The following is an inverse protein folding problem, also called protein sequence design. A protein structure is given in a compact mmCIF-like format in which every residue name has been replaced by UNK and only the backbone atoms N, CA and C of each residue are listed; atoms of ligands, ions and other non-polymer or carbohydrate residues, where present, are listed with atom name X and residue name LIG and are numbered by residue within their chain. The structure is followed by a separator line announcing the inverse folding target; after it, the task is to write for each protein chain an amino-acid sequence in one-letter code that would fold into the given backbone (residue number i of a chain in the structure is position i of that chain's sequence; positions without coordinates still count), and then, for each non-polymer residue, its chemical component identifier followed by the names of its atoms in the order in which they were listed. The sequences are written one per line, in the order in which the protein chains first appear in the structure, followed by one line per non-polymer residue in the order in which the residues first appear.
data_IF_630388089556
#
_entry.id   IF_630388089556
#
_cell.length_a   1.000
_cell.length_b   1.000
_cell.length_c   1.000
_cell.angle_alpha   90.00
_cell.angle_beta   90.00
_cell.angle_gamma   90.00
#
_symmetry.space_group_name_H-M   'P 1'
#
loop_
_entity.id
_entity.type
_entity.pdbx_description
1 polymer ?
#
# COMPACT_ATOMS: atom_id res chain seq x y z
N UNK A 1 45.88 -4.65 16.99
CA UNK A 1 45.63 -5.83 16.59
C UNK A 1 43.98 -6.20 17.01
N UNK A 2 43.36 -6.79 15.73
CA UNK A 2 41.98 -7.09 15.74
C UNK A 2 40.80 -6.20 16.78
N UNK A 3 39.89 -6.16 16.53
CA UNK A 3 38.52 -7.22 15.54
C UNK A 3 37.49 -7.75 16.88
N UNK A 4 36.50 -7.71 16.73
CA UNK A 4 36.18 -6.68 16.11
C UNK A 4 34.45 -7.67 16.81
N UNK A 5 32.87 -7.56 16.56
CA UNK A 5 31.66 -8.45 16.36
C UNK A 5 31.01 -7.86 17.03
N UNK A 6 29.41 -7.10 16.07
CA UNK A 6 28.20 -6.98 16.11
C UNK A 6 27.59 -7.97 17.11
N UNK A 7 26.43 -7.96 17.75
CA UNK A 7 25.20 -8.82 18.01
C UNK A 7 24.10 -8.42 18.54
N UNK A 8 23.19 -7.89 16.97
CA UNK A 8 21.88 -7.59 16.85
C UNK A 8 21.13 -9.21 16.90
N UNK A 9 20.02 -8.98 17.81
CA UNK A 9 18.47 -9.66 18.01
C UNK A 9 17.98 -9.31 19.36
N UNK A 10 16.46 -9.44 18.76
CA UNK A 10 15.77 -9.67 17.62
C UNK A 10 14.97 -8.87 17.78
N UNK A 11 14.12 -8.40 16.24
CA UNK A 11 12.90 -7.30 16.40
C UNK A 11 11.92 -8.65 15.99
N UNK A 12 10.51 -8.19 16.95
CA UNK A 12 9.81 -9.56 17.05
C UNK A 12 9.38 -10.05 15.73
N UNK A 13 9.56 -11.89 15.86
CA UNK A 13 8.83 -12.15 14.74
C UNK A 13 7.44 -12.46 15.03
N UNK A 14 6.63 -12.14 14.64
CA UNK A 14 4.86 -12.05 13.92
C UNK A 14 4.95 -13.67 13.15
N UNK A 15 5.14 -14.68 13.31
CA UNK A 15 4.68 -15.68 12.58
C UNK A 15 3.59 -15.73 11.91
N UNK A 16 3.16 -15.58 10.54
CA UNK A 16 1.90 -16.02 9.77
C UNK A 16 2.49 -16.58 8.75
N UNK A 17 2.85 -18.22 9.10
CA UNK A 17 3.45 -19.27 8.15
C UNK A 17 2.73 -19.63 7.21
N UNK A 18 3.39 -19.08 6.16
CA UNK A 18 2.39 -19.07 5.04
C UNK A 18 2.13 -17.89 4.05
N UNK A 19 3.09 -17.08 4.00
CA UNK A 19 3.38 -15.60 2.59
C UNK A 19 4.04 -16.35 2.08
N UNK A 20 3.48 -16.15 0.70
CA UNK A 20 5.02 -16.87 -0.52
C UNK A 20 5.90 -16.30 -0.52
N UNK A 21 7.43 -16.64 -0.27
CA UNK A 21 8.86 -16.19 -0.04
C UNK A 21 9.00 -15.55 -1.58
N UNK A 22 9.40 -14.45 -1.63
CA UNK A 22 10.24 -13.42 -2.62
C UNK A 22 11.33 -14.48 -2.71
N UNK A 23 11.76 -15.66 -3.35
CA UNK A 23 12.67 -15.84 -3.47
C UNK A 23 14.00 -14.31 -4.25
N UNK A 24 14.21 -14.08 -3.72
CA UNK A 24 15.97 -13.65 -3.53
C UNK A 24 16.58 -13.85 -5.20
N UNK A 25 15.78 -12.72 -6.02
CA UNK A 25 16.46 -12.82 -7.45
C UNK A 25 17.86 -12.33 -7.24
N UNK A 26 19.10 -12.93 -7.09
CA UNK A 26 20.32 -12.33 -6.66
C UNK A 26 20.62 -11.68 -8.06
N UNK A 27 21.06 -10.40 -7.75
CA UNK A 27 21.30 -9.04 -8.47
C UNK A 27 22.50 -9.61 -9.65
N UNK A 28 22.02 -10.37 -10.65
CA UNK A 28 23.15 -10.65 -11.81
C UNK A 28 22.84 -9.17 -12.60
N UNK A 29 23.89 -8.30 -12.42
CA UNK A 29 24.34 -7.09 -13.20
C UNK A 29 22.83 -6.17 -13.31
N UNK A 30 22.56 -5.65 -12.22
CA UNK A 30 21.14 -4.03 -12.45
C UNK A 30 22.27 -3.04 -12.88
N UNK A 31 22.33 -2.84 -14.28
CA UNK A 31 23.02 -0.92 -14.80
C UNK A 31 22.73 -0.26 -14.01
N UNK A 32 23.65 0.58 -13.14
CA UNK A 32 22.97 1.54 -12.19
C UNK A 32 22.85 2.55 -13.28
N UNK A 33 21.86 2.82 -13.66
CA UNK A 33 21.42 4.50 -14.28
C UNK A 33 20.74 4.63 -13.52
N UNK A 34 21.18 6.25 -13.30
CA UNK A 34 20.93 7.62 -12.68
C UNK A 34 19.31 7.51 -12.87
N UNK A 35 18.28 6.98 -13.77
CA UNK A 35 17.21 6.67 -13.49
C UNK A 35 16.66 5.39 -13.88
N UNK A 36 16.12 4.42 -13.54
CA UNK A 36 15.84 3.16 -13.52
C UNK A 36 14.70 2.93 -12.56
N UNK A 37 14.31 1.35 -13.03
CA UNK A 37 13.47 1.02 -12.42
C UNK A 37 14.22 -0.39 -11.34
N UNK A 38 15.26 0.28 -11.01
CA UNK A 38 16.54 -0.44 -10.04
C UNK A 38 15.47 -0.50 -8.59
N UNK A 39 15.38 -1.84 -8.08
CA UNK A 39 14.20 -2.55 -6.69
C UNK A 39 12.76 -2.12 -7.10
N UNK A 40 12.53 -2.47 -8.79
CA UNK A 40 11.35 -3.57 -8.74
C UNK A 40 10.96 -4.45 -8.02
N UNK A 41 10.10 -3.78 -7.25
CA UNK A 41 9.27 -4.88 -6.32
C UNK A 41 7.51 -4.88 -6.17
N UNK A 42 7.29 -5.81 -7.06
CA UNK A 42 5.74 -6.00 -7.50
C UNK A 42 5.25 -6.71 -6.05
N UNK A 43 5.08 -6.15 -5.33
CA UNK A 43 3.96 -6.73 -4.35
C UNK A 43 2.18 -7.06 -4.88
N UNK A 44 2.00 -8.43 -4.70
CA UNK A 44 0.49 -8.49 -4.79
C UNK A 44 0.15 -9.79 -3.95
N UNK A 45 -0.92 -9.53 -3.04
CA UNK A 45 -1.34 -9.74 -2.05
C UNK A 45 -3.28 -10.34 -2.60
N UNK A 46 -3.82 -11.34 -2.32
CA UNK A 46 -4.91 -11.46 -2.13
C UNK A 46 -5.53 -12.00 -0.91
N UNK A 47 -6.11 -10.53 -0.46
CA UNK A 47 -7.15 -10.55 0.78
C UNK A 47 -8.30 -11.67 0.86
N UNK A 48 -8.48 -12.31 1.38
CA UNK A 48 -9.95 -13.10 2.08
C UNK A 48 -10.49 -12.09 3.02
N UNK A 49 -11.96 -11.77 2.95
CA UNK A 49 -12.72 -11.31 4.00
C UNK A 49 -14.24 -12.34 4.08
N UNK A 50 -14.93 -12.07 5.20
CA UNK A 50 -16.10 -12.47 5.49
C UNK A 50 -16.55 -11.54 6.70
N UNK A 51 -18.31 -10.86 5.96
CA UNK A 51 -18.78 -10.03 7.13
C UNK A 51 -20.15 -10.57 6.78
N UNK A 52 -20.89 -10.44 7.70
CA UNK A 52 -22.35 -10.53 7.90
C UNK A 52 -23.01 -9.60 7.13
N UNK A 53 -23.01 -8.65 6.98
CA UNK A 53 -23.37 -7.47 6.25
C UNK A 53 -23.04 -7.24 4.56
N UNK A 54 -21.45 -7.42 4.38
CA UNK A 54 -21.11 -8.50 2.67
C UNK A 54 -20.74 -9.21 2.18
N UNK A 55 -21.02 -10.28 3.30
CA UNK A 55 -20.65 -11.72 2.81
C UNK A 55 -19.49 -12.12 2.91
N UNK A 56 -19.02 -12.84 1.62
CA UNK A 56 -17.61 -13.40 1.45
C UNK A 56 -17.25 -12.60 0.47
N UNK A 57 -15.98 -12.43 0.88
CA UNK A 57 -15.34 -11.57 -0.48
C UNK A 57 -13.56 -11.96 -0.66
N UNK A 58 -13.25 -11.69 -1.65
CA UNK A 58 -11.93 -11.54 -1.89
C UNK A 58 -11.19 -10.24 -2.63
N UNK A 59 -10.46 -9.59 -1.64
CA UNK A 59 -9.58 -8.57 -2.30
C UNK A 59 -8.26 -8.88 -3.34
N UNK A 60 -8.14 -8.48 -4.50
CA UNK A 60 -6.48 -8.47 -4.84
C UNK A 60 -6.16 -7.80 -5.14
N UNK A 61 -4.89 -7.06 -4.12
CA UNK A 61 -4.46 -5.76 -4.26
C UNK A 61 -3.06 -6.18 -4.89
N UNK A 62 -2.50 -5.11 -6.19
CA UNK A 62 -1.26 -5.24 -6.77
C UNK A 62 -0.45 -3.72 -6.87
N UNK A 63 0.96 -3.68 -6.04
CA UNK A 63 1.64 -2.28 -6.15
C UNK A 63 2.90 -2.60 -6.54
N UNK A 64 3.10 -1.47 -7.31
CA UNK A 64 4.46 -1.41 -7.54
C UNK A 64 5.41 -0.25 -7.09
N UNK A 65 6.43 -0.58 -6.29
CA UNK A 65 7.53 0.17 -5.65
C UNK A 65 8.63 0.07 -6.54
N UNK A 66 8.63 2.20 -7.07
CA UNK A 66 9.89 2.44 -7.61
C UNK A 66 10.53 3.37 -6.78
N UNK A 67 11.84 4.00 -7.41
CA UNK A 67 12.62 4.67 -6.35
C UNK A 67 13.31 5.87 -7.27
N UNK A 68 12.75 7.26 -7.03
CA UNK A 68 13.73 8.28 -8.19
C UNK A 68 15.35 9.04 -7.35
N UNK A 69 15.98 9.51 -7.80
CA UNK A 69 17.09 9.50 -7.58
C UNK A 69 17.32 10.72 -6.74
N UNK A 70 17.57 10.64 -5.79
CA UNK A 70 17.04 11.73 -4.50
C UNK A 70 16.24 11.67 -4.22
N UNK A 71 15.09 10.67 -4.06
CA UNK A 71 13.87 10.59 -3.02
C UNK A 71 13.42 9.65 -2.29
N UNK A 72 12.65 9.55 -1.86
CA UNK A 72 11.33 9.10 -0.95
C UNK A 72 10.88 7.27 -2.57
N UNK A 73 10.94 6.71 -1.78
CA UNK A 73 10.45 5.33 -2.26
C UNK A 73 8.60 5.72 -3.27
N UNK A 74 8.58 5.61 -3.80
CA UNK A 74 7.34 5.67 -4.64
C UNK A 74 6.48 4.66 -4.89
N UNK A 75 5.41 5.09 -5.32
CA UNK A 75 4.40 3.25 -5.38
C UNK A 75 3.40 4.05 -6.08
N UNK A 76 3.05 3.13 -7.19
CA UNK A 76 1.51 3.09 -7.53
C UNK A 76 1.36 1.70 -7.39
N UNK A 77 -0.23 1.40 -6.89
CA UNK A 77 -1.09 0.34 -7.15
C UNK A 77 -2.33 0.22 -7.47
N UNK A 78 -2.98 -1.08 -7.41
CA UNK A 78 -4.42 -1.02 -8.35
C UNK A 78 -4.97 -2.23 -7.66
N UNK A 79 -6.57 -2.23 -6.91
CA UNK A 79 -7.37 -3.00 -6.47
C UNK A 79 -8.44 -3.63 -6.36
N UNK A 80 -8.76 -4.42 -6.90
CA UNK A 80 -10.12 -5.10 -7.26
C UNK A 80 -10.81 -6.22 -5.82
N UNK A 81 -11.87 -5.99 -5.36
CA UNK A 81 -12.56 -6.50 -4.60
C UNK A 81 -13.95 -7.11 -5.35
N UNK A 82 -14.42 -8.12 -4.91
CA UNK A 82 -15.42 -8.99 -5.07
C UNK A 82 -16.21 -10.17 -4.08
N UNK A 83 -17.53 -9.49 -3.90
CA UNK A 83 -18.16 -10.43 -2.84
C UNK A 83 -19.38 -11.14 -3.26
N UNK A 84 -19.29 -12.32 -2.68
CA UNK A 84 -21.02 -13.11 -2.93
C UNK A 84 -22.13 -12.57 -3.11
N UNK A 85 -21.96 -11.51 -2.05
CA UNK A 85 -23.29 -11.12 -2.06
C UNK A 85 -23.53 -9.75 -3.25
N UNK A 86 -22.44 -9.83 -4.19
CA UNK A 86 -22.31 -8.75 -5.57
C UNK A 86 -21.86 -7.36 -5.48
N UNK A 87 -21.70 -7.34 -4.24
CA UNK A 87 -20.20 -5.95 -4.01
C UNK A 87 -19.03 -6.12 -4.86
N UNK A 88 -19.12 -5.32 -5.50
CA UNK A 88 -17.60 -5.12 -6.11
C UNK A 88 -17.02 -3.90 -5.45
N UNK A 89 -15.64 -3.77 -5.65
CA UNK A 89 -15.04 -2.02 -5.60
C UNK A 89 -13.81 -2.60 -6.38
N UNK A 90 -13.27 -1.39 -7.12
CA UNK A 90 -12.25 -1.22 -7.88
C UNK A 90 -11.22 0.10 -7.15
N UNK A 91 -10.14 0.33 -7.70
CA UNK A 91 -9.61 1.46 -7.38
C UNK A 91 -7.67 1.46 -7.88
N UNK A 92 -7.43 2.20 -8.06
CA UNK A 92 -5.94 2.74 -8.23
C UNK A 92 -5.08 3.61 -7.62
N UNK A 93 -4.49 3.92 -7.38
CA UNK A 93 -3.51 5.08 -6.45
C UNK A 93 -2.03 5.14 -6.88
N UNK A 94 -1.63 6.10 -6.36
CA UNK A 94 -0.15 6.26 -6.21
C UNK A 94 0.58 7.25 -5.58
N UNK A 95 1.39 7.32 -5.29
CA UNK A 95 2.10 8.84 -4.90
C UNK A 95 3.74 8.91 -5.66
N UNK A 96 4.42 10.06 -6.05
CA UNK A 96 5.55 10.36 -6.42
C UNK A 96 5.98 11.42 -5.19
N UNK A 97 6.87 10.90 -4.88
CA UNK A 97 7.96 12.04 -4.41
C UNK A 97 9.19 12.82 -5.00
N UNK A 98 9.07 14.21 -4.48
CA UNK A 98 10.52 14.82 -5.56
C UNK A 98 11.28 16.05 -4.49
N UNK A 99 12.45 15.96 -5.02
CA UNK A 99 13.15 16.86 -4.10
C UNK A 99 13.75 16.74 -3.08
N UNK A 100 14.17 15.35 -2.82
CA UNK A 100 14.96 14.62 -1.46
C UNK A 100 13.88 14.30 -0.69
N UNK A 101 12.59 14.04 -1.19
CA UNK A 101 11.64 13.92 -0.37
C UNK A 101 10.72 15.38 0.29
N UNK A 102 11.00 16.42 -0.23
CA UNK A 102 10.51 17.49 0.06
C UNK A 102 9.03 17.31 -0.34
N UNK A 103 8.42 17.36 -1.46
CA UNK A 103 7.68 17.19 -1.79
C UNK A 103 6.56 15.77 -2.27
N UNK A 104 5.51 15.41 -1.97
CA UNK A 104 5.12 14.77 -2.09
C UNK A 104 3.48 14.55 -2.42
N UNK A 105 3.69 14.17 -4.36
CA UNK A 105 2.02 14.04 -4.86
C UNK A 105 1.68 12.72 -4.40
N UNK A 106 0.29 12.67 -4.43
CA UNK A 106 -0.71 11.37 -4.39
C UNK A 106 -1.94 11.51 -4.55
N UNK A 107 -2.13 10.70 -5.43
CA UNK A 107 -3.54 10.50 -6.16
C UNK A 107 -3.95 9.08 -6.18
N UNK A 108 -5.45 9.18 -5.50
CA UNK A 108 -6.25 7.84 -5.49
C UNK A 108 -7.58 8.08 -6.22
N UNK A 109 -7.81 6.89 -6.93
CA UNK A 109 -9.19 6.76 -7.51
C UNK A 109 -9.81 5.55 -7.76
N UNK A 110 -10.84 5.22 -6.57
CA UNK A 110 -11.82 4.20 -6.34
C UNK A 110 -13.21 4.30 -6.37
N UNK A 111 -13.40 3.75 -6.97
CA UNK A 111 -15.29 3.06 -7.11
C UNK A 111 -15.58 1.82 -6.67
N UNK A 112 -16.75 2.08 -5.90
CA UNK A 112 -17.40 1.05 -4.95
C UNK A 112 -18.81 0.76 -5.02
N UNK A 113 -19.29 -0.54 -5.41
CA UNK A 113 -20.97 -0.87 -5.26
C UNK A 113 -21.05 -1.52 -4.46
N UNK A 114 -21.35 -1.42 -3.28
CA UNK A 114 -21.97 -1.81 -2.09
C UNK A 114 -22.99 -2.33 -2.06
N UNK A 115 -23.25 -4.11 -1.75
CA UNK A 115 -24.75 -4.33 -1.84
C UNK A 115 -25.06 -4.68 0.12
N UNK A 116 -26.06 -4.10 0.94
CA UNK A 116 -25.73 -4.13 2.46
C UNK A 116 -27.57 -5.17 2.21
N UNK A 117 -27.30 -6.14 3.02
CA UNK A 117 -28.43 -6.80 3.92
C UNK A 117 -28.84 -6.43 5.38
N UNK A 118 -29.19 -5.32 5.55
CA UNK A 118 -29.59 -4.94 6.91
C UNK A 118 -30.53 -6.12 7.49
N UNK A 119 -30.46 -6.50 8.38
CA UNK A 119 -31.29 -7.31 9.42
C UNK A 119 -32.62 -6.36 10.17
N UNK A 120 -33.24 -6.06 10.04
CA UNK A 120 -34.26 -4.96 10.19
C UNK A 120 -35.36 -5.55 11.10
N UNK A 121 -35.42 -5.95 12.19
CA UNK A 121 -36.51 -7.13 12.92
C UNK A 121 -36.41 -8.36 11.90
N UNK A 122 -37.45 -8.73 11.35
CA UNK A 122 -37.59 -10.24 10.59
C UNK A 122 -37.57 -10.09 9.03
N UNK A 123 -37.33 -8.97 8.77
CA UNK A 123 -37.25 -8.17 7.65
C UNK A 123 -35.88 -8.37 7.25
N UNK A 124 -34.93 -8.99 6.00
CA UNK A 124 -33.65 -8.45 5.47
C UNK A 124 -33.87 -7.31 3.99
N UNK A 125 -33.77 -6.36 4.52
CA UNK A 125 -33.97 -5.07 3.81
C UNK A 125 -32.50 -4.56 2.70
N UNK A 126 -32.62 -4.90 1.31
CA UNK A 126 -31.17 -4.93 0.33
C UNK A 126 -30.93 -3.56 0.50
N UNK A 127 -29.69 -2.76 0.30
CA UNK A 127 -29.56 -1.53 0.26
C UNK A 127 -28.22 -1.58 -0.45
N UNK A 128 -28.64 -0.64 -1.99
CA UNK A 128 -27.21 -0.82 -2.70
C UNK A 128 -26.74 0.61 -2.55
N UNK A 129 -25.34 0.36 -2.78
CA UNK A 129 -24.88 1.63 -2.52
C UNK A 129 -23.44 2.34 -3.73
N UNK A 130 -23.51 2.92 -4.10
CA UNK A 130 -22.26 3.14 -5.18
C UNK A 130 -21.89 4.32 -4.58
N UNK A 131 -20.26 4.48 -4.48
CA UNK A 131 -19.70 5.66 -4.78
C UNK A 131 -18.41 5.45 -5.27
N UNK A 132 -18.32 6.84 -5.90
CA UNK A 132 -17.11 7.18 -6.31
C UNK A 132 -16.13 8.24 -5.31
N UNK A 133 -14.76 7.91 -5.34
CA UNK A 133 -13.88 8.40 -4.58
C UNK A 133 -12.33 8.57 -5.52
N UNK A 134 -12.28 10.56 -5.90
CA UNK A 134 -11.15 10.84 -6.18
C UNK A 134 -10.58 11.51 -5.51
N UNK A 135 -9.58 11.63 -4.75
CA UNK A 135 -8.46 12.54 -4.09
C UNK A 135 -7.04 12.66 -4.68
N UNK A 136 -6.99 13.98 -4.61
CA UNK A 136 -5.52 14.71 -5.20
C UNK A 136 -4.87 15.36 -3.96
N UNK A 137 -3.72 15.35 -3.32
CA UNK A 137 -3.21 15.31 -2.06
C UNK A 137 -1.50 15.86 -2.71
N UNK A 138 -1.39 17.10 -2.05
CA UNK A 138 -0.11 17.37 -2.01
C UNK A 138 0.87 17.83 -0.82
N UNK A 139 1.68 17.08 -0.65
CA UNK A 139 2.68 17.63 1.07
C UNK A 139 4.13 17.66 0.56
N UNK A 140 3.94 19.30 1.32
CA UNK A 140 5.39 19.50 1.16
C UNK A 140 5.93 19.66 2.64
N UNK A 141 7.38 18.93 2.70
CA UNK A 141 7.88 18.84 4.01
C UNK A 141 8.87 20.01 4.11
N UNK A 142 8.07 21.08 5.51
CA UNK A 142 8.90 21.86 5.69
C UNK A 142 9.91 21.72 6.77
N UNK A 143 10.72 21.71 6.75
CA UNK A 143 12.06 21.11 7.60
C UNK A 143 11.83 22.61 9.07
N UNK A 144 11.10 22.13 9.39
CA UNK A 144 10.94 22.54 11.16
C UNK A 144 12.24 23.05 11.89
N UNK A 145 13.61 23.76 11.46
CA UNK A 145 14.83 24.34 11.87
C UNK A 145 14.11 24.49 13.54
N UNK A 146 14.05 24.00 14.55
CA UNK A 146 13.55 23.81 15.89
C UNK A 146 14.83 25.14 16.61
N UNK A 147 14.89 26.11 16.02
CA UNK A 147 15.86 27.06 16.74
C UNK A 147 15.73 26.75 18.37
N UNK A 148 16.51 25.75 18.62
CA UNK A 148 16.92 25.49 20.67
C UNK A 148 17.38 27.16 21.00
N UNK A 149 16.49 27.75 21.41
CA UNK A 149 16.66 29.42 22.04
C UNK A 149 16.80 28.96 23.41
N UNK A 150 18.12 29.00 24.06
CA UNK A 150 18.85 28.50 24.91
C UNK A 150 18.79 30.36 25.67
N UNK A 151 17.60 30.01 26.69
CA UNK A 151 18.09 31.07 28.19
C UNK A 151 18.48 29.66 28.81
#
# INVERSE_FOLDING_TARGET
MAAGMFALAPCSAFAVDRVIQPCCVSPAEVVQTDVGLSFCTLVVAPIPFSSAELGNGLTLGTEYLFNLPGSKTAGVGLGYMHTDNGSTASGLGGSVNFGDGRWTVSAIAAEAEVFYELPVGPIDLPIIQSGDLTIVSVESSTEHRSEKRIW
#
